data_IF_935251946295
#
_entry.id   IF_935251946295
#
_cell.length_a   1.000
_cell.length_b   1.000
_cell.length_c   1.000
_cell.angle_alpha   90.00
_cell.angle_beta   90.00
_cell.angle_gamma   90.00
#
_symmetry.space_group_name_H-M   'P 1'
#
loop_
_entity.id
_entity.type
_entity.pdbx_description
1 polymer ?
#
# COMPACT_ATOMS: atom_id res chain seq x y z
N UNK A 1 -14.24 -16.76 -22.59
CA UNK A 1 -14.13 -15.82 -22.11
C UNK A 1 -15.07 -14.59 -21.85
N UNK A 2 -15.31 -14.13 -22.75
CA UNK A 2 -16.59 -13.33 -22.77
C UNK A 2 -17.85 -13.21 -22.11
N UNK A 3 -18.19 -14.46 -22.06
CA UNK A 3 -19.12 -14.81 -21.43
C UNK A 3 -19.11 -15.05 -20.07
N UNK A 4 -18.21 -15.59 -19.65
CA UNK A 4 -17.79 -15.82 -18.05
C UNK A 4 -17.64 -14.37 -17.30
N UNK A 5 -17.01 -13.19 -18.41
CA UNK A 5 -17.21 -11.76 -18.32
C UNK A 5 -18.37 -11.25 -18.24
N UNK A 6 -19.23 -11.87 -19.02
CA UNK A 6 -20.60 -11.16 -19.01
C UNK A 6 -21.60 -11.48 -17.98
N UNK A 7 -21.27 -12.71 -17.28
CA UNK A 7 -21.68 -13.52 -16.35
C UNK A 7 -21.71 -12.58 -15.30
N UNK A 8 -20.31 -12.20 -14.89
CA UNK A 8 -19.92 -11.48 -13.93
C UNK A 8 -20.39 -9.46 -13.92
N UNK A 9 -20.31 -9.35 -14.95
CA UNK A 9 -21.28 -8.46 -15.33
C UNK A 9 -22.40 -7.90 -14.54
N UNK A 10 -23.74 -8.92 -15.02
CA UNK A 10 -24.73 -9.12 -15.08
C UNK A 10 -25.41 -9.69 -13.49
N UNK A 11 -24.21 -10.46 -13.06
CA UNK A 11 -24.51 -11.02 -12.03
C UNK A 11 -24.00 -9.92 -10.79
N UNK A 12 -25.07 -9.59 -9.68
CA UNK A 12 -24.85 -8.74 -8.59
C UNK A 12 -23.83 -9.38 -7.50
N UNK A 13 -24.03 -10.47 -7.55
CA UNK A 13 -22.84 -10.74 -6.25
C UNK A 13 -21.22 -10.67 -6.73
N UNK A 14 -21.51 -10.49 -8.33
CA UNK A 14 -20.18 -10.62 -9.12
C UNK A 14 -19.26 -9.42 -8.64
N UNK A 15 -20.61 -8.05 -9.28
CA UNK A 15 -20.50 -7.13 -9.57
C UNK A 15 -20.09 -6.52 -8.07
N UNK A 16 -20.88 -6.98 -7.39
CA UNK A 16 -20.40 -6.41 -5.74
C UNK A 16 -18.83 -6.87 -5.17
N UNK A 17 -18.36 -8.51 -5.99
CA UNK A 17 -17.37 -8.53 -5.35
C UNK A 17 -15.90 -7.91 -6.61
N UNK A 18 -16.42 -7.57 -7.46
CA UNK A 18 -15.41 -7.08 -7.97
C UNK A 18 -15.22 -4.99 -7.27
N UNK A 19 -16.20 -5.10 -6.93
CA UNK A 19 -16.36 -3.34 -6.38
C UNK A 19 -15.26 -3.34 -5.06
N UNK A 20 -15.66 -4.72 -4.46
CA UNK A 20 -15.16 -4.83 -2.89
C UNK A 20 -13.62 -4.99 -2.90
N UNK A 21 -13.15 -5.71 -4.51
CA UNK A 21 -11.87 -5.97 -4.25
C UNK A 21 -10.95 -4.65 -4.95
N UNK A 22 -11.58 -4.33 -5.76
CA UNK A 22 -11.25 -2.66 -6.01
C UNK A 22 -10.97 -1.72 -5.08
N UNK A 23 -11.81 -1.76 -3.84
CA UNK A 23 -11.91 -0.69 -2.91
C UNK A 23 -10.54 -1.22 -1.87
N UNK A 24 -11.11 -2.72 -1.80
CA UNK A 24 -9.45 -3.58 -1.14
C UNK A 24 -8.44 -3.17 -1.76
N UNK A 25 -8.04 -3.63 -3.13
CA UNK A 25 -6.69 -2.90 -3.91
C UNK A 25 -6.36 -1.90 -3.30
N UNK A 26 -7.57 -0.39 -3.27
CA UNK A 26 -6.93 0.72 -3.42
C UNK A 26 -6.57 1.01 -2.35
N UNK A 27 -6.97 0.75 -1.45
CA UNK A 27 -6.77 0.49 0.32
C UNK A 27 -5.17 0.03 1.03
N UNK A 28 -5.18 -1.14 -0.18
CA UNK A 28 -3.91 -2.03 -0.06
C UNK A 28 -2.69 -1.25 -0.53
N UNK A 29 -2.70 -0.44 -1.67
CA UNK A 29 -1.71 0.44 -2.17
C UNK A 29 -2.12 1.45 -1.62
N UNK A 30 -2.84 2.10 -1.27
CA UNK A 30 -2.25 3.31 -0.38
C UNK A 30 -1.91 3.25 1.06
N UNK A 31 -1.68 2.43 2.19
CA UNK A 31 -1.19 1.77 2.73
C UNK A 31 0.22 1.58 2.46
N UNK A 32 0.63 0.66 1.29
CA UNK A 32 1.87 0.36 1.06
C UNK A 32 2.72 1.82 0.67
N UNK A 33 2.00 2.67 -0.01
CA UNK A 33 2.98 3.81 -0.65
C UNK A 33 3.09 4.65 0.87
N UNK A 34 1.99 4.80 1.87
CA UNK A 34 2.44 5.07 2.65
C UNK A 34 3.42 4.67 4.15
N UNK A 35 3.46 3.47 4.04
CA UNK A 35 4.42 2.35 4.91
C UNK A 35 5.49 2.51 4.23
N UNK A 36 5.88 2.74 2.88
CA UNK A 36 7.00 3.21 2.43
C UNK A 36 7.73 4.64 2.79
N UNK A 37 6.60 5.68 2.57
CA UNK A 37 7.04 6.75 2.93
C UNK A 37 7.75 6.87 4.54
N UNK A 38 6.69 6.46 5.28
CA UNK A 38 7.16 6.59 7.00
C UNK A 38 8.32 5.44 7.01
N UNK A 39 8.03 4.60 6.45
CA UNK A 39 9.47 4.13 6.67
C UNK A 39 11.13 4.55 6.12
N UNK A 40 10.94 5.18 4.90
CA UNK A 40 11.68 6.03 4.43
C UNK A 40 11.95 7.16 5.49
N UNK A 41 11.16 8.09 5.70
CA UNK A 41 11.40 8.81 7.05
C UNK A 41 12.20 8.12 7.89
N UNK A 42 11.73 7.25 8.92
CA UNK A 42 11.80 6.74 10.30
C UNK A 42 13.71 6.12 9.57
N UNK A 43 13.98 5.64 8.67
CA UNK A 43 15.40 5.33 8.39
C UNK A 43 16.09 6.59 8.20
N UNK A 44 15.96 7.76 7.36
CA UNK A 44 16.24 9.00 7.78
C UNK A 44 16.53 9.09 9.02
N UNK A 45 15.72 9.45 9.70
CA UNK A 45 15.77 9.47 10.97
C UNK A 45 17.11 9.46 12.04
N UNK A 46 16.52 7.73 11.91
CA UNK A 46 17.91 7.36 12.60
C UNK A 46 19.58 7.60 11.76
N UNK A 47 19.70 7.40 10.48
CA UNK A 47 21.00 7.98 10.18
C UNK A 47 21.29 9.25 10.76
N UNK A 48 20.45 10.23 10.97
CA UNK A 48 20.32 11.76 11.10
C UNK A 48 21.44 11.27 12.90
N UNK A 49 20.17 10.22 13.64
CA UNK A 49 20.87 10.17 14.79
C UNK A 49 22.24 9.93 14.91
N UNK A 50 22.34 8.67 14.43
CA UNK A 50 23.72 8.22 14.69
C UNK A 50 24.60 8.81 13.77
N UNK A 51 24.96 9.68 12.51
CA UNK A 51 25.52 10.74 12.28
C UNK A 51 26.09 11.64 13.03
N UNK A 52 25.14 11.86 14.50
CA UNK A 52 24.99 12.92 15.70
C UNK A 52 25.99 12.01 16.71
N UNK A 53 25.59 11.06 16.73
CA UNK A 53 26.30 10.01 17.78
C UNK A 53 28.03 9.89 17.25
N UNK A 54 28.10 9.80 16.16
CA UNK A 54 29.48 9.44 15.55
C UNK A 54 29.96 10.84 15.56
N UNK A 55 29.88 12.36 15.28
CA UNK A 55 30.06 13.33 15.33
C UNK A 55 30.72 13.79 16.99
N UNK A 56 29.93 12.95 17.97
CA UNK A 56 30.14 13.34 19.38
C UNK A 56 30.92 12.26 19.97
N UNK A 57 31.39 11.29 19.37
CA UNK A 57 31.96 10.24 19.49
C UNK A 57 33.37 10.45 19.91
N UNK A 58 34.54 10.11 20.92
CA UNK A 58 35.65 10.67 21.34
C UNK A 58 36.93 10.15 19.97
#
# INVERSE_FOLDING_TARGET
MSKLFARFVKDESGATAIEYGLIAALIALAIIVGAKATGNALSNQFNSIAAKLDANAP
#
